data_IF_876365236532
#
_entry.id   IF_876365236532
#
_cell.length_a   1.000
_cell.length_b   1.000
_cell.length_c   1.000
_cell.angle_alpha   90.00
_cell.angle_beta   90.00
_cell.angle_gamma   90.00
#
_symmetry.space_group_name_H-M   'P 1'
#
loop_
_entity.id
_entity.type
_entity.pdbx_description
1 polymer ?
#
# COMPACT_ATOMS: atom_id res chain seq x y z
N UNK A 1 5.47 22.82 -14.20
CA UNK A 1 4.90 21.84 -13.43
C UNK A 1 5.46 21.16 -12.37
N UNK A 2 6.70 20.37 -12.36
CA UNK A 2 7.36 20.18 -10.84
C UNK A 2 7.01 20.75 -9.68
N UNK A 3 7.71 22.12 -9.94
CA UNK A 3 7.36 23.70 -9.05
C UNK A 3 6.25 23.88 -8.43
N UNK A 4 4.72 23.62 -8.96
CA UNK A 4 3.67 23.85 -8.81
C UNK A 4 3.35 22.45 -8.07
N UNK A 5 3.61 21.32 -8.44
CA UNK A 5 3.40 20.13 -7.69
C UNK A 5 3.97 20.14 -6.18
N UNK A 6 5.64 20.15 -5.96
CA UNK A 6 6.52 20.30 -4.75
C UNK A 6 5.66 21.63 -4.13
N UNK A 7 5.08 22.78 -4.64
CA UNK A 7 4.68 24.04 -3.75
C UNK A 7 3.29 23.66 -3.51
N UNK A 8 2.30 22.53 -4.11
CA UNK A 8 1.24 22.47 -3.91
C UNK A 8 1.18 21.43 -2.39
N UNK A 9 2.43 20.56 -2.61
CA UNK A 9 2.08 19.57 -1.40
C UNK A 9 2.91 20.59 -0.23
N UNK A 10 4.00 20.95 -0.49
CA UNK A 10 4.27 21.95 1.11
C UNK A 10 3.46 23.12 1.40
N UNK A 11 2.16 23.72 0.66
CA UNK A 11 1.41 24.33 0.94
C UNK A 11 0.39 23.51 2.10
N UNK A 12 -0.44 22.21 1.41
CA UNK A 12 -1.45 21.25 2.27
C UNK A 12 -0.40 20.75 3.31
N UNK A 13 0.63 20.21 3.40
CA UNK A 13 1.34 19.74 4.81
C UNK A 13 1.46 21.11 5.40
N UNK A 14 2.06 22.00 5.11
CA UNK A 14 2.22 23.42 6.06
C UNK A 14 0.66 23.88 6.85
N UNK A 15 -0.61 23.61 5.94
CA UNK A 15 -1.79 24.06 6.33
C UNK A 15 -2.23 23.12 7.10
N UNK A 16 -2.42 21.62 6.70
CA UNK A 16 -2.78 20.67 7.99
C UNK A 16 -1.86 21.13 9.20
N UNK A 17 -0.85 20.71 9.59
CA UNK A 17 0.12 21.23 10.76
C UNK A 17 0.08 22.20 11.19
N UNK A 18 -0.70 23.60 10.61
CA UNK A 18 -1.67 24.96 11.00
C UNK A 18 -2.83 24.18 11.85
N UNK A 19 -3.65 23.67 10.83
CA UNK A 19 -4.98 23.32 11.49
C UNK A 19 -4.55 21.80 12.31
N UNK A 20 -3.67 21.00 12.64
CA UNK A 20 -3.40 19.96 13.39
C UNK A 20 -3.30 20.53 14.38
N UNK A 21 -2.34 21.21 14.40
CA UNK A 21 -1.67 22.08 15.47
C UNK A 21 -2.82 23.10 16.44
N UNK A 22 -3.83 23.42 15.77
CA UNK A 22 -5.07 24.31 15.92
C UNK A 22 -5.64 23.73 16.51
N UNK A 23 -6.35 22.43 16.23
CA UNK A 23 -7.50 21.77 16.44
C UNK A 23 -7.27 20.42 17.51
N UNK A 24 -5.89 19.70 17.48
CA UNK A 24 -5.31 18.61 18.24
C UNK A 24 -5.70 18.95 19.83
N UNK A 25 -6.02 20.26 20.44
CA UNK A 25 -6.45 20.27 21.72
C UNK A 25 -7.66 19.82 21.94
N UNK A 26 -8.62 20.78 20.96
CA UNK A 26 -9.67 20.79 20.73
C UNK A 26 -10.56 19.01 20.89
N UNK A 27 -10.08 18.28 19.82
CA UNK A 27 -10.14 16.81 20.13
C UNK A 27 -10.10 16.16 20.84
N UNK A 28 -10.73 16.00 21.71
CA UNK A 28 -11.30 15.26 23.01
C UNK A 28 -11.63 13.49 22.86
N UNK A 29 -10.78 12.46 23.25
CA UNK A 29 -10.92 10.99 23.07
C UNK A 29 -10.75 10.18 21.99
N UNK A 30 -10.98 8.90 21.71
CA UNK A 30 -11.30 8.24 20.77
C UNK A 30 -12.44 8.81 19.47
N UNK A 31 -13.65 8.62 19.93
CA UNK A 31 -14.83 9.09 19.29
C UNK A 31 -14.50 10.64 18.90
N UNK A 32 -14.04 11.63 19.38
CA UNK A 32 -13.81 13.06 18.51
C UNK A 32 -12.72 12.41 17.12
N UNK A 33 -11.27 11.77 17.61
CA UNK A 33 -10.83 12.09 16.79
C UNK A 33 -11.45 10.82 15.56
N UNK A 34 -12.34 9.89 15.98
CA UNK A 34 -12.80 9.19 14.23
C UNK A 34 -13.78 9.72 13.53
N UNK A 35 -14.19 11.22 14.59
CA UNK A 35 -15.31 11.70 13.79
C UNK A 35 -14.31 12.51 12.85
N UNK A 36 -13.85 12.70 13.52
CA UNK A 36 -12.76 14.25 12.26
C UNK A 36 -12.36 13.44 11.25
N UNK A 37 -11.78 12.56 11.62
CA UNK A 37 -11.01 11.35 10.69
C UNK A 37 -12.03 11.07 9.44
N UNK A 38 -13.63 10.76 9.81
CA UNK A 38 -14.70 10.64 8.80
C UNK A 38 -14.85 11.47 8.09
N UNK A 39 -14.94 12.47 8.91
CA UNK A 39 -15.42 13.71 8.07
C UNK A 39 -14.48 14.78 7.03
N UNK A 40 -13.21 14.32 7.47
CA UNK A 40 -12.09 15.01 6.29
C UNK A 40 -11.65 13.84 5.34
N UNK A 41 -12.08 12.51 5.17
CA UNK A 41 -11.69 11.49 4.61
C UNK A 41 -13.30 11.16 3.66
N UNK A 42 -14.63 11.60 3.95
CA UNK A 42 -15.83 11.47 3.44
C UNK A 42 -15.53 13.03 2.83
N UNK A 43 -15.17 13.96 2.75
CA UNK A 43 -15.57 15.18 2.15
C UNK A 43 -14.12 15.00 1.36
N UNK A 44 -13.07 14.71 1.58
CA UNK A 44 -11.91 14.76 0.54
C UNK A 44 -12.41 13.79 -0.14
N UNK A 45 -13.19 12.72 -0.21
CA UNK A 45 -13.04 12.16 -1.60
C UNK A 45 -14.34 12.14 -1.89
N UNK A 46 -15.48 12.91 -1.59
CA UNK A 46 -16.63 13.69 -2.67
C UNK A 46 -16.08 14.80 -3.48
N UNK A 47 -15.28 15.32 -2.81
CA UNK A 47 -14.93 16.06 -3.46
C UNK A 47 -13.64 16.12 -4.84
N UNK A 48 -12.59 14.99 -4.24
CA UNK A 48 -12.08 14.74 -5.65
C UNK A 48 -12.80 13.81 -6.52
N UNK A 49 -13.99 13.11 -6.20
CA UNK A 49 -15.17 12.38 -6.78
C UNK A 49 -15.65 13.45 -8.08
N UNK A 50 -15.92 14.70 -7.58
CA UNK A 50 -16.84 15.73 -8.46
C UNK A 50 -15.73 16.57 -9.26
N UNK A 51 -14.26 16.17 -8.87
CA UNK A 51 -13.51 17.38 -9.81
C UNK A 51 -12.72 16.24 -11.05
N UNK A 52 -13.16 15.30 -10.60
CA UNK A 52 -12.62 14.21 -11.46
C UNK A 52 -13.36 14.22 -12.62
N UNK A 53 -14.80 14.25 -12.52
CA UNK A 53 -16.21 13.77 -13.14
C UNK A 53 -16.13 14.91 -13.97
N UNK A 54 -15.80 16.62 -13.76
CA UNK A 54 -15.81 17.67 -14.38
C UNK A 54 -15.26 17.58 -15.21
N UNK A 55 -13.62 17.25 -15.06
CA UNK A 55 -12.63 17.66 -16.09
C UNK A 55 -12.48 15.82 -17.26
N UNK A 56 -13.91 15.27 -17.09
CA UNK A 56 -13.97 14.25 -18.17
C UNK A 56 -15.11 14.99 -19.31
N UNK A 57 -15.85 16.06 -18.19
CA UNK A 57 -17.18 16.54 -18.82
C UNK A 57 -17.81 17.61 -19.96
N UNK A 58 -15.75 18.16 -19.48
CA UNK A 58 -15.30 19.23 -19.54
C UNK A 58 -14.76 19.44 -21.45
N UNK A 59 -14.80 18.22 -22.22
CA UNK A 59 -13.99 18.01 -22.94
C UNK A 59 -14.35 18.09 -24.60
N UNK A 60 -15.78 18.79 -24.76
CA UNK A 60 -16.35 18.89 -25.71
C UNK A 60 -16.33 20.41 -26.29
N UNK A 61 -15.70 21.21 -26.03
CA UNK A 61 -15.43 22.57 -26.39
C UNK A 61 -14.61 23.83 -25.92
N UNK A 62 -13.39 24.04 -26.66
CA UNK A 62 -11.93 24.49 -26.85
C UNK A 62 -11.23 24.81 -25.99
N UNK A 63 -10.19 24.70 -26.46
CA UNK A 63 -8.94 25.11 -26.38
C UNK A 63 -8.42 26.19 -24.93
N UNK A 64 -8.11 26.28 -23.83
CA UNK A 64 -7.67 27.07 -22.55
C UNK A 64 -6.77 26.37 -22.44
N UNK A 65 -5.45 26.65 -22.29
CA UNK A 65 -4.24 25.73 -21.55
C UNK A 65 -4.08 26.25 -20.33
N UNK A 66 -4.98 26.98 -19.50
CA UNK A 66 -4.55 27.51 -18.26
C UNK A 66 -5.39 27.20 -17.43
N UNK A 67 -6.44 26.11 -17.32
CA UNK A 67 -7.37 25.50 -16.16
C UNK A 67 -6.65 24.69 -15.61
N UNK A 68 -5.65 23.40 -16.71
CA UNK A 68 -5.02 22.28 -15.89
C UNK A 68 -4.65 22.50 -14.55
N UNK A 69 -3.31 23.61 -14.27
CA UNK A 69 -2.75 23.55 -12.96
C UNK A 69 -3.56 23.84 -11.66
N UNK A 70 -4.73 23.85 -11.55
CA UNK A 70 -5.63 24.57 -10.79
C UNK A 70 -5.90 23.21 -10.02
N UNK A 71 -6.81 22.50 -10.72
CA UNK A 71 -6.99 21.38 -10.63
C UNK A 71 -6.35 20.10 -9.87
N UNK A 72 -5.20 20.12 -10.82
CA UNK A 72 -3.94 19.15 -9.97
C UNK A 72 -3.64 19.69 -8.46
N UNK A 73 -3.29 21.03 -8.54
CA UNK A 73 -2.92 21.50 -6.74
C UNK A 73 -4.29 21.28 -5.96
N UNK A 74 -5.49 21.43 -6.38
CA UNK A 74 -6.66 21.33 -5.36
C UNK A 74 -7.02 19.94 -5.04
N UNK A 75 -6.60 18.97 -5.97
CA UNK A 75 -6.64 17.01 -6.15
C UNK A 75 -5.20 16.87 -4.77
N UNK A 76 -4.38 17.56 -5.35
CA UNK A 76 -3.08 16.93 -4.29
C UNK A 76 -3.35 17.90 -2.61
N UNK A 77 -4.36 18.89 -2.22
CA UNK A 77 -4.71 19.48 -0.90
C UNK A 77 -5.80 18.51 -0.45
N UNK A 78 -7.03 17.97 -1.63
CA UNK A 78 -7.51 17.00 -1.01
C UNK A 78 -7.08 15.69 -0.64
N UNK A 79 -6.33 15.55 -1.21
CA UNK A 79 -5.17 13.85 -1.27
C UNK A 79 -4.73 13.69 0.44
N UNK A 80 -3.99 15.17 0.84
CA UNK A 80 -3.27 15.50 2.07
C UNK A 80 -4.25 15.47 3.24
N UNK A 81 -5.30 16.16 2.84
CA UNK A 81 -6.51 16.46 3.45
C UNK A 81 -6.95 15.16 4.07
N UNK A 82 -7.22 14.10 3.45
CA UNK A 82 -7.86 12.61 3.26
C UNK A 82 -6.70 11.49 3.88
N UNK A 83 -5.40 12.28 3.48
CA UNK A 83 -4.08 10.96 4.83
C UNK A 83 -4.21 11.74 6.14
N UNK A 84 -4.59 13.06 6.43
CA UNK A 84 -4.91 13.40 7.89
C UNK A 84 -5.84 13.01 8.29
N UNK A 85 -7.06 12.91 7.74
CA UNK A 85 -8.62 12.12 8.02
C UNK A 85 -8.26 10.64 8.36
N UNK A 86 -7.29 9.82 7.42
CA UNK A 86 -7.12 8.40 7.58
C UNK A 86 -6.03 8.42 8.92
N UNK A 87 -5.16 9.04 9.21
CA UNK A 87 -4.49 9.24 10.65
C UNK A 87 -5.40 9.64 11.60
N UNK A 88 -6.09 10.17 11.46
CA UNK A 88 -6.67 10.37 12.52
C UNK A 88 -8.24 9.21 13.14
N UNK A 89 -8.17 8.80 12.08
CA UNK A 89 -9.27 7.23 12.37
C UNK A 89 -7.99 6.66 12.33
N UNK A 90 -7.08 6.23 12.50
CA UNK A 90 -6.45 5.16 12.79
C UNK A 90 -5.51 5.55 14.46
N UNK A 91 -5.24 6.62 14.67
CA UNK A 91 -5.45 7.20 15.88
C UNK A 91 -6.79 6.85 17.17
N UNK A 92 -7.95 7.39 16.26
CA UNK A 92 -8.73 7.31 17.28
C UNK A 92 -9.42 5.61 17.26
N UNK A 93 -9.38 5.08 16.24
CA UNK A 93 -9.52 3.55 16.83
C UNK A 93 -8.61 3.40 17.63
N UNK A 94 -6.77 3.32 17.52
CA UNK A 94 -5.79 3.22 18.31
C UNK A 94 -6.11 3.38 20.24
N UNK A 95 -7.06 4.37 20.10
CA UNK A 95 -7.28 4.91 21.89
C UNK A 95 -8.46 3.97 22.36
N UNK A 96 -9.32 3.00 21.85
CA UNK A 96 -10.38 2.28 22.05
C UNK A 96 -9.66 1.53 22.74
N UNK A 97 -10.03 0.72 23.37
CA UNK A 97 -9.56 -0.99 24.21
C UNK A 97 -10.01 -1.77 22.86
N UNK A 98 -9.17 -3.19 23.29
CA UNK A 98 -8.87 -4.73 22.30
C UNK A 98 -9.98 -4.56 21.86
N UNK A 99 -10.98 -4.71 22.27
CA UNK A 99 -12.16 -4.95 21.82
C UNK A 99 -13.08 -4.30 20.84
N UNK A 100 -12.97 -3.28 21.41
CA UNK A 100 -13.97 -1.68 20.59
C UNK A 100 -13.03 -1.61 19.47
N UNK A 101 -11.62 -1.45 19.89
CA UNK A 101 -10.71 -0.99 18.82
C UNK A 101 -10.47 -1.44 17.44
N UNK A 102 -10.58 -3.46 17.84
CA UNK A 102 -11.17 -3.89 16.72
C UNK A 102 -12.18 -3.78 15.77
N UNK A 103 -13.06 -3.67 16.54
CA UNK A 103 -14.75 -3.31 15.37
C UNK A 103 -14.10 -2.33 14.99
N UNK A 104 -13.76 -1.31 15.60
CA UNK A 104 -13.65 0.04 14.83
C UNK A 104 -12.62 0.09 13.71
N UNK A 105 -11.45 -0.79 13.76
CA UNK A 105 -10.40 -1.43 12.59
C UNK A 105 -11.52 -1.99 11.11
N UNK A 106 -12.12 -3.20 11.94
CA UNK A 106 -13.34 -3.82 10.65
C UNK A 106 -13.73 -2.28 10.10
N UNK A 107 -14.26 -1.30 10.92
CA UNK A 107 -15.29 -0.68 9.92
C UNK A 107 -14.76 0.43 9.30
N UNK A 108 -13.25 0.64 9.70
CA UNK A 108 -12.27 1.32 8.87
C UNK A 108 -11.85 0.59 7.82
N UNK A 109 -11.67 -0.21 7.44
CA UNK A 109 -11.35 -1.37 6.55
C UNK A 109 -12.56 -1.36 5.56
N UNK A 110 -14.21 -1.44 5.89
CA UNK A 110 -15.14 -1.33 5.07
C UNK A 110 -15.39 -0.32 4.50
N UNK A 111 -15.28 0.41 5.38
CA UNK A 111 -15.52 2.35 4.62
C UNK A 111 -14.50 2.67 3.77
N UNK A 112 -13.05 1.98 3.94
CA UNK A 112 -11.77 2.42 3.03
C UNK A 112 -12.18 1.43 1.96
N UNK A 113 -12.87 0.28 1.57
CA UNK A 113 -13.40 -0.67 0.91
C UNK A 113 -14.46 0.45 0.28
N UNK A 114 -14.57 0.98 0.62
CA UNK A 114 -16.24 1.75 0.01
C UNK A 114 -15.30 2.82 -1.19
N UNK A 115 -14.81 3.27 -0.31
CA UNK A 115 -13.78 4.65 -1.07
C UNK A 115 -13.24 4.41 -2.11
N UNK A 116 -12.51 2.62 -1.89
CA UNK A 116 -11.59 2.38 -2.97
C UNK A 116 -12.59 2.36 -4.12
N UNK A 117 -13.83 1.85 -4.25
CA UNK A 117 -14.58 1.48 -5.28
C UNK A 117 -15.27 3.04 -5.59
N UNK A 118 -15.45 3.85 -5.33
CA UNK A 118 -16.18 4.80 -5.18
C UNK A 118 -15.48 5.99 -6.20
N UNK A 119 -14.18 6.49 -5.38
CA UNK A 119 -13.15 7.21 -5.91
C UNK A 119 -12.67 6.73 -6.91
N UNK A 120 -13.03 7.62 -7.79
CA UNK A 120 -12.04 6.82 -9.58
C UNK A 120 -10.38 7.47 -9.80
N UNK A 121 -10.18 8.35 -8.81
CA UNK A 121 -8.92 9.05 -8.37
C UNK A 121 -7.85 8.06 -7.82
N UNK A 122 -6.64 7.37 -8.70
CA UNK A 122 -5.95 6.43 -8.26
C UNK A 122 -4.79 6.16 -7.23
N UNK A 123 -4.27 7.90 -6.67
CA UNK A 123 -3.61 7.76 -5.55
C UNK A 123 -4.69 7.78 -4.31
N UNK A 124 -5.74 8.25 -4.58
CA UNK A 124 -6.83 8.12 -3.46
C UNK A 124 -7.01 6.58 -2.84
N UNK A 125 -7.40 5.78 -4.58
CA UNK A 125 -7.78 4.64 -4.35
C UNK A 125 -6.58 3.46 -3.32
N UNK A 126 -5.15 4.30 -3.80
CA UNK A 126 -4.07 3.31 -3.24
C UNK A 126 -4.10 3.81 -1.57
N UNK A 127 -4.55 5.08 -1.41
CA UNK A 127 -4.48 5.09 -0.12
C UNK A 127 -5.83 4.70 0.92
N UNK A 128 -6.41 4.35 -0.37
CA UNK A 128 -7.73 3.56 1.04
C UNK A 128 -7.22 2.01 0.58
N UNK A 129 -6.71 1.44 0.04
CA UNK A 129 -6.29 0.42 0.04
C UNK A 129 -5.02 -0.07 0.79
N UNK A 130 -4.31 1.05 1.37
CA UNK A 130 -3.40 0.85 2.38
C UNK A 130 -4.05 0.99 3.68
N UNK A 131 -4.87 1.50 3.84
CA UNK A 131 -5.50 2.49 5.48
C UNK A 131 -6.29 0.99 5.07
N UNK A 132 -7.32 0.45 4.25
CA UNK A 132 -8.36 -0.33 4.64
C UNK A 132 -7.51 -1.79 4.95
N UNK A 133 -6.80 -2.02 4.28
CA UNK A 133 -5.68 -3.54 4.45
C UNK A 133 -5.00 -3.53 5.95
N UNK A 134 -3.86 -2.71 6.23
CA UNK A 134 -3.55 -2.23 7.51
C UNK A 134 -4.66 -1.80 8.52
N UNK A 135 -5.96 -1.53 8.23
CA UNK A 135 -7.01 -1.84 9.69
C UNK A 135 -7.47 -3.19 10.26
N UNK A 136 -7.35 -3.89 8.45
CA UNK A 136 -8.13 -5.08 9.16
C UNK A 136 -6.67 -6.41 9.16
N UNK A 137 -5.64 -6.05 9.09
CA UNK A 137 -4.21 -6.47 9.93
C UNK A 137 -4.27 -5.90 11.76
N UNK A 138 -4.30 -4.90 12.13
CA UNK A 138 -4.63 -4.26 12.79
C UNK A 138 -5.80 -4.71 13.99
N UNK A 139 -7.12 -4.98 13.01
CA UNK A 139 -7.96 -5.83 13.41
C UNK A 139 -7.46 -7.19 14.58
N UNK A 140 -7.37 -7.84 12.93
CA UNK A 140 -6.65 -9.46 13.25
C UNK A 140 -5.54 -9.14 14.78
N UNK A 141 -5.29 -8.24 14.58
CA UNK A 141 -3.36 -8.46 15.79
C UNK A 141 -3.96 -7.99 17.07
N UNK A 142 -5.49 -7.64 17.30
CA UNK A 142 -5.95 -7.22 18.78
C UNK A 142 -6.89 -8.22 19.07
N UNK A 143 -7.66 -9.28 17.57
CA UNK A 143 -8.30 -10.20 18.41
C UNK A 143 -7.77 -11.80 18.40
N UNK A 144 -6.49 -12.04 17.93
CA UNK A 144 -6.17 -13.32 17.08
C UNK A 144 -4.68 -13.42 17.95
N UNK A 145 -4.63 -14.79 18.78
CA UNK A 145 -2.88 -14.16 19.20
C UNK A 145 -1.71 -14.06 18.59
N UNK A 146 -0.73 -13.17 18.94
CA UNK A 146 0.09 -12.92 18.07
C UNK A 146 1.09 -13.57 16.98
N UNK A 147 1.04 -14.98 17.50
CA UNK A 147 1.46 -16.34 17.18
C UNK A 147 1.05 -16.35 15.49
N UNK A 148 -0.46 -15.84 15.47
CA UNK A 148 -1.54 -16.32 14.28
C UNK A 148 -1.08 -14.89 12.97
N UNK A 149 -0.88 -14.27 13.81
CA UNK A 149 -0.44 -12.14 12.68
C UNK A 149 0.79 -12.66 11.91
N UNK A 150 1.58 -13.57 11.83
CA UNK A 150 2.31 -13.64 11.43
C UNK A 150 2.36 -14.38 10.17
N UNK A 151 1.27 -15.10 10.09
CA UNK A 151 0.82 -15.69 8.73
C UNK A 151 0.05 -14.53 7.84
N UNK A 152 -0.49 -13.60 8.41
CA UNK A 152 -1.01 -13.12 7.31
C UNK A 152 -0.07 -11.85 6.45
N UNK A 153 1.40 -11.93 6.59
CA UNK A 153 1.67 -11.46 6.27
C UNK A 153 2.21 -12.30 4.62
N UNK A 154 2.36 -13.24 4.66
CA UNK A 154 2.27 -14.48 3.89
C UNK A 154 1.52 -14.49 2.66
N UNK A 155 0.11 -15.02 3.56
CA UNK A 155 -1.10 -14.96 2.97
C UNK A 155 -1.25 -13.69 2.07
N UNK A 156 -1.01 -12.07 2.68
CA UNK A 156 -1.12 -10.75 1.81
C UNK A 156 -0.61 -10.62 0.63
N UNK A 157 1.17 -11.51 0.78
CA UNK A 157 1.88 -12.03 -0.66
C UNK A 157 1.26 -12.49 -1.19
N UNK A 158 1.23 -13.97 -0.99
CA UNK A 158 0.04 -14.30 -1.85
C UNK A 158 -0.78 -14.02 -2.62
N UNK A 159 -1.70 -13.24 -2.09
CA UNK A 159 -2.86 -12.25 -2.26
C UNK A 159 -1.72 -11.54 -3.25
N UNK A 160 -1.05 -10.76 -3.21
CA UNK A 160 -0.31 -9.62 -4.12
C UNK A 160 0.12 -10.05 -5.38
N UNK A 161 0.73 -11.19 -5.33
CA UNK A 161 1.14 -12.23 -6.38
C UNK A 161 0.22 -12.49 -6.88
N UNK A 162 -0.89 -13.34 -6.80
CA UNK A 162 -1.62 -13.87 -7.06
C UNK A 162 -2.71 -12.50 -8.35
N UNK A 163 -2.68 -11.68 -7.20
CA UNK A 163 -3.26 -10.22 -8.59
C UNK A 163 -2.12 -10.21 -9.20
N UNK A 164 -1.31 -9.87 -9.04
CA UNK A 164 -0.10 -9.53 -10.01
C UNK A 164 0.26 -10.53 -11.67
N UNK A 165 -0.32 -11.49 -11.05
CA UNK A 165 -0.05 -12.74 -12.25
C UNK A 165 -1.49 -12.61 -12.78
N UNK A 166 -2.78 -12.34 -12.53
CA UNK A 166 -4.13 -12.56 -13.29
C UNK A 166 -4.08 -10.71 -14.11
N UNK A 167 -3.32 -10.26 -13.65
CA UNK A 167 -3.77 -8.59 -14.11
C UNK A 167 -4.04 -8.81 -15.62
N UNK A 168 -3.79 -9.55 -16.78
CA UNK A 168 -4.74 -8.92 -17.68
C UNK A 168 -5.97 -9.43 -17.61
N UNK A 169 -6.56 -10.06 -16.49
CA UNK A 169 -7.89 -10.82 -16.42
C UNK A 169 -8.90 -9.48 -15.91
N UNK A 170 -7.84 -9.26 -14.94
CA UNK A 170 -8.82 -7.83 -13.93
C UNK A 170 -8.77 -6.59 -14.77
N UNK A 171 -7.60 -6.37 -15.27
CA UNK A 171 -7.75 -5.11 -15.88
C UNK A 171 -9.25 -4.87 -16.71
N UNK A 172 -9.43 -6.02 -17.66
CA UNK A 172 -10.97 -6.11 -18.21
C UNK A 172 -11.98 -5.81 -17.57
N UNK A 173 -12.10 -5.80 -16.19
CA UNK A 173 -13.16 -5.46 -15.47
C UNK A 173 -13.47 -4.02 -15.26
N UNK A 174 -14.68 -3.24 -14.70
CA UNK A 174 -14.68 -2.34 -14.17
C UNK A 174 -14.02 -1.92 -13.78
N UNK A 175 -13.87 -2.47 -12.31
CA UNK A 175 -13.25 -2.24 -11.18
C UNK A 175 -11.35 -2.53 -11.31
N UNK A 176 -10.96 -2.76 -12.55
CA UNK A 176 -9.58 -3.00 -12.81
C UNK A 176 -8.78 -2.44 -12.14
N UNK A 177 -8.75 -0.73 -12.06
CA UNK A 177 -8.01 -0.18 -11.04
C UNK A 177 -7.88 0.04 -9.37
N UNK A 178 -9.21 -0.63 -9.27
CA UNK A 178 -9.40 -0.92 -7.63
C UNK A 178 -8.59 -1.77 -7.37
N UNK A 179 -8.40 -2.75 -8.15
CA UNK A 179 -7.64 -4.34 -8.00
C UNK A 179 -6.61 -3.62 -8.06
N UNK A 180 -6.00 -3.12 -9.08
CA UNK A 180 -4.55 -2.67 -9.35
C UNK A 180 -4.17 -1.56 -7.68
N UNK A 181 -4.90 -0.80 -7.72
CA UNK A 181 -4.79 -0.09 -6.41
C UNK A 181 -4.50 -0.73 -4.59
N UNK A 182 -5.65 -1.96 -4.77
CA UNK A 182 -5.21 -3.20 -3.72
C UNK A 182 -3.90 -4.55 -4.12
N UNK A 183 -3.63 -4.43 -4.80
CA UNK A 183 -2.07 -5.14 -5.19
C UNK A 183 -1.63 -4.71 -5.00
N UNK A 184 -1.12 -3.11 -5.54
CA UNK A 184 -0.07 -2.15 -5.01
C UNK A 184 0.05 -2.12 -3.49
N UNK A 185 -1.04 -1.88 -2.73
CA UNK A 185 -0.97 -1.66 -1.15
C UNK A 185 -1.16 -3.10 -0.66
N UNK A 186 -1.08 -4.05 -0.88
CA UNK A 186 -0.91 -5.31 -0.23
C UNK A 186 0.95 -5.65 -0.57
N UNK A 187 1.34 -5.48 -2.01
CA UNK A 187 2.62 -5.21 -1.78
C UNK A 187 3.62 -4.23 -1.05
N UNK A 188 3.58 -3.19 -1.09
CA UNK A 188 3.35 -1.80 -0.12
C UNK A 188 3.75 -2.66 1.49
N UNK A 189 2.34 -3.30 1.89
CA UNK A 189 2.09 -3.62 3.38
C UNK A 189 2.81 -4.46 3.76
N UNK A 190 3.16 -5.80 2.91
CA UNK A 190 4.00 -6.97 2.79
C UNK A 190 5.66 -6.48 3.07
N UNK A 191 6.19 -5.90 1.97
CA UNK A 191 7.13 -5.12 2.21
C UNK A 191 7.68 -4.35 3.38
N UNK A 192 6.81 -3.57 3.80
CA UNK A 192 6.51 -2.78 5.12
C UNK A 192 6.65 -3.32 6.03
N UNK A 193 5.84 -4.68 6.48
CA UNK A 193 6.06 -5.37 7.50
C UNK A 193 7.11 -6.04 7.11
N UNK A 194 7.84 -6.40 6.29
CA UNK A 194 9.23 -7.44 6.35
C UNK A 194 10.18 -6.66 6.40
N UNK A 195 9.91 -4.91 5.95
CA UNK A 195 11.14 -4.26 6.13
C UNK A 195 11.34 -3.90 7.37
N UNK A 196 10.04 -3.42 8.29
CA UNK A 196 9.99 -2.31 9.52
C UNK A 196 10.71 -3.70 10.46
N UNK A 197 11.29 -4.77 10.47
CA UNK A 197 12.01 -5.19 12.00
C UNK A 197 12.96 -4.39 12.23
N UNK A 198 13.17 -3.12 11.48
CA UNK A 198 14.06 -2.15 12.02
C UNK A 198 13.31 -1.16 12.48
N UNK A 199 11.93 -0.75 12.40
CA UNK A 199 11.19 0.44 12.53
C UNK A 199 10.35 -0.20 14.12
N UNK A 200 10.14 -1.54 14.43
CA UNK A 200 9.36 -1.95 14.93
C UNK A 200 9.73 -2.27 16.39
N UNK A 201 11.06 -2.13 16.86
CA UNK A 201 11.31 -2.04 18.49
C UNK A 201 10.55 -1.05 19.08
N UNK A 202 9.69 -0.11 18.31
CA UNK A 202 9.03 0.63 18.92
C UNK A 202 7.63 0.94 18.87
N UNK A 203 7.08 0.01 17.93
CA UNK A 203 5.44 0.14 17.01
C UNK A 203 4.66 -0.74 16.93
N UNK A 204 5.15 -1.98 16.85
CA UNK A 204 4.65 -3.41 16.78
C UNK A 204 5.65 -4.49 17.07
N UNK A 205 5.56 -4.96 17.66
CA UNK A 205 6.59 -6.00 18.77
C UNK A 205 6.31 -7.07 18.02
N UNK A 206 6.74 -7.05 16.57
CA UNK A 206 6.60 -8.25 15.57
C UNK A 206 7.64 -8.84 15.19
N UNK A 207 9.32 -8.87 15.76
CA UNK A 207 10.21 -8.86 15.52
C UNK A 207 10.94 -10.17 16.23
N UNK A 208 10.04 -10.59 16.91
CA UNK A 208 10.55 -12.22 17.64
C UNK A 208 10.03 -13.67 17.26
N UNK A 209 9.83 -13.70 15.48
CA UNK A 209 10.03 -15.06 15.06
C UNK A 209 9.95 -15.55 13.66
N UNK A 210 11.04 -14.93 13.27
CA UNK A 210 11.59 -15.01 11.87
C UNK A 210 11.74 -16.19 11.21
N UNK A 211 11.04 -17.62 11.88
CA UNK A 211 11.52 -18.61 11.10
C UNK A 211 10.28 -19.15 10.23
N UNK A 212 9.24 -18.72 10.10
CA UNK A 212 8.02 -19.77 9.61
C UNK A 212 7.18 -18.93 8.72
N UNK A 213 7.45 -17.79 9.09
CA UNK A 213 6.86 -16.45 7.79
C UNK A 213 7.47 -16.02 6.98
N UNK A 214 9.16 -15.93 7.46
CA UNK A 214 10.16 -15.76 5.89
C UNK A 214 9.75 -17.12 5.23
N UNK A 215 9.74 -18.62 5.75
CA UNK A 215 9.56 -19.76 4.76
C UNK A 215 8.46 -19.52 4.07
N UNK A 216 7.49 -18.83 4.11
CA UNK A 216 6.11 -18.80 3.90
C UNK A 216 6.32 -17.84 2.86
N UNK A 217 7.14 -16.56 2.99
CA UNK A 217 7.04 -15.53 2.18
C UNK A 217 8.07 -15.75 0.83
N UNK A 218 9.15 -17.20 1.16
CA UNK A 218 9.98 -17.53 0.39
C UNK A 218 9.54 -18.59 -0.86
N UNK A 219 8.69 -19.54 0.03
CA UNK A 219 8.23 -20.66 -0.71
C UNK A 219 6.99 -19.78 -1.85
N UNK A 220 6.51 -18.98 -1.55
CA UNK A 220 5.88 -18.07 -2.04
C UNK A 220 5.90 -17.50 -3.32
N UNK A 221 7.28 -16.56 -3.43
CA UNK A 221 8.02 -16.08 -4.14
C UNK A 221 8.48 -17.00 -5.20
N UNK A 222 9.49 -18.07 -4.58
CA UNK A 222 9.71 -19.07 -5.11
C UNK A 222 8.76 -19.90 -6.57
N UNK A 223 6.92 -19.98 -5.79
CA UNK A 223 6.08 -20.81 -6.39
C UNK A 223 5.91 -19.96 -7.93
N UNK A 224 5.61 -18.81 -7.34
CA UNK A 224 5.33 -17.53 -8.76
C UNK A 224 6.60 -17.21 -9.75
N UNK A 225 7.72 -17.41 -9.16
CA UNK A 225 8.81 -17.58 -10.40
C UNK A 225 8.68 -18.56 -11.11
N UNK A 226 8.58 -19.59 -10.38
CA UNK A 226 8.81 -20.63 -11.75
C UNK A 226 7.28 -20.61 -12.46
N UNK A 227 6.05 -20.47 -11.79
CA UNK A 227 4.68 -20.56 -12.50
C UNK A 227 5.30 -19.01 -14.04
N UNK A 228 6.10 -18.10 -13.46
CA UNK A 228 6.53 -16.94 -14.53
C UNK A 228 7.50 -17.47 -15.52
N UNK A 229 8.50 -18.53 -14.86
CA UNK A 229 9.43 -18.93 -15.50
C UNK A 229 8.93 -19.95 -16.81
N UNK A 230 7.72 -20.79 -16.58
CA UNK A 230 7.51 -21.66 -17.40
C UNK A 230 7.06 -21.48 -18.91
N UNK A 231 6.08 -20.79 -19.24
CA UNK A 231 6.41 -20.21 -20.90
C UNK A 231 8.05 -19.73 -21.43
N UNK A 232 8.84 -19.55 -20.33
CA UNK A 232 9.94 -19.53 -20.80
C UNK A 232 11.22 -20.91 -20.97
N UNK A 233 10.62 -22.02 -20.34
CA UNK A 233 12.02 -22.97 -20.13
C UNK A 233 10.76 -24.00 -21.63
N UNK A 234 11.90 -23.40 -22.66
CA UNK A 234 11.97 -24.39 -23.92
C UNK A 234 13.22 -24.78 -24.37
N UNK A 235 13.99 -24.86 -23.19
CA UNK A 235 15.26 -25.15 -23.40
C UNK A 235 16.02 -25.77 -21.89
N UNK A 236 17.11 -26.23 -22.45
CA UNK A 236 18.19 -26.43 -20.95
C UNK A 236 18.78 -25.45 -20.77
N UNK A 237 18.75 -24.25 -20.97
CA UNK A 237 19.83 -23.44 -20.57
C UNK A 237 18.66 -22.51 -19.72
N UNK A 238 17.02 -22.10 -20.16
CA UNK A 238 16.05 -21.70 -18.80
C UNK A 238 15.83 -22.63 -18.11
N UNK A 239 16.22 -23.91 -18.15
CA UNK A 239 15.57 -24.65 -16.65
C UNK A 239 16.75 -24.67 -15.76
N UNK A 240 18.13 -23.81 -16.61
CA UNK A 240 19.41 -23.76 -15.78
C UNK A 240 18.81 -22.30 -15.03
N UNK A 241 18.57 -21.65 -15.83
CA UNK A 241 17.97 -20.56 -15.41
C UNK A 241 17.07 -20.50 -14.32
N UNK A 242 16.56 -20.92 -14.38
CA UNK A 242 15.00 -21.25 -12.79
C UNK A 242 15.52 -22.19 -12.11
N UNK A 243 16.53 -23.03 -11.95
CA UNK A 243 17.21 -23.92 -11.06
C UNK A 243 18.15 -22.72 -10.07
N UNK A 244 18.78 -21.36 -11.23
CA UNK A 244 19.40 -20.75 -10.62
C UNK A 244 19.02 -19.45 -9.52
N UNK A 245 17.44 -19.13 -10.39
CA UNK A 245 16.92 -18.01 -9.50
C UNK A 245 16.21 -18.61 -8.35
N UNK A 246 15.48 -20.01 -8.57
CA UNK A 246 14.97 -20.66 -7.39
C UNK A 246 16.40 -20.90 -5.80
N UNK A 247 17.41 -21.59 -6.23
CA UNK A 247 18.26 -21.16 -5.10
C UNK A 247 18.53 -19.96 -4.96
N UNK A 248 18.99 -18.80 -5.51
CA UNK A 248 18.60 -17.87 -5.29
C UNK A 248 18.08 -16.57 -4.27
N UNK A 249 16.60 -17.24 -4.94
CA UNK A 249 15.65 -17.09 -3.74
C UNK A 249 15.73 -17.67 -2.24
N UNK A 250 15.74 -18.84 -2.74
CA UNK A 250 16.45 -19.89 -1.39
C UNK A 250 17.39 -19.30 -0.47
N UNK A 251 18.20 -18.85 -0.86
CA UNK A 251 19.52 -18.27 0.16
C UNK A 251 18.69 -16.82 0.96
N UNK A 252 17.73 -16.40 -0.06
CA UNK A 252 17.40 -14.89 0.61
C UNK A 252 16.36 -15.48 1.89
N UNK A 253 15.82 -16.58 1.94
CA UNK A 253 14.65 -17.33 3.25
C UNK A 253 15.80 -16.68 4.68
N UNK A 254 16.79 -16.06 5.06
CA UNK A 254 17.12 -15.33 5.81
C UNK A 254 16.92 -13.96 6.21
N UNK A 255 16.48 -13.44 4.49
CA UNK A 255 16.34 -11.77 4.46
C UNK A 255 15.30 -11.78 3.45
N UNK A 256 13.77 -12.49 3.46
CA UNK A 256 12.66 -12.36 2.45
C UNK A 256 12.13 -11.17 2.27
N UNK A 257 12.39 -9.93 2.41
CA UNK A 257 12.54 -8.74 1.93
C UNK A 257 13.39 -8.57 0.62
N UNK A 258 13.91 -9.28 0.50
CA UNK A 258 15.68 -9.70 -0.79
C UNK A 258 14.45 -10.18 -2.11
N UNK A 259 13.66 -11.37 -1.45
CA UNK A 259 13.18 -12.09 -2.67
C UNK A 259 12.30 -11.17 -2.42
N UNK A 260 11.13 -10.49 -1.96
CA UNK A 260 10.26 -9.77 -2.77
C UNK A 260 10.27 -8.90 -3.31
N UNK A 261 11.35 -7.81 -3.10
CA UNK A 261 12.13 -6.81 -4.01
C UNK A 261 12.45 -7.53 -5.35
N UNK A 262 13.05 -8.89 -5.44
CA UNK A 262 13.51 -10.11 -7.13
C UNK A 262 12.32 -10.23 -6.97
N UNK A 263 11.21 -10.47 -6.73
CA UNK A 263 9.78 -10.74 -7.31
C UNK A 263 8.98 -9.95 -8.22
N UNK A 264 8.77 -8.72 -7.30
CA UNK A 264 8.89 -7.66 -8.18
C UNK A 264 9.05 -7.05 -9.05
N UNK A 265 10.55 -6.80 -9.18
CA UNK A 265 10.97 -6.50 -10.20
C UNK A 265 11.09 -7.61 -11.58
N UNK A 266 11.07 -8.83 -11.12
CA UNK A 266 10.16 -9.75 -12.49
C UNK A 266 8.89 -9.51 -12.63
N UNK A 267 7.82 -9.51 -11.93
CA UNK A 267 6.96 -8.90 -12.29
C UNK A 267 6.63 -7.68 -13.18
N UNK A 268 7.89 -6.64 -12.78
CA UNK A 268 7.91 -5.55 -13.79
C UNK A 268 8.35 -5.71 -14.97
N UNK A 269 9.17 -6.53 -15.08
CA UNK A 269 10.07 -7.39 -16.33
C UNK A 269 8.73 -8.03 -17.25
N UNK A 270 8.10 -8.72 -16.70
CA UNK A 270 7.20 -9.44 -17.48
C UNK A 270 6.02 -8.96 -17.73
N UNK A 271 5.78 -7.80 -16.79
CA UNK A 271 4.22 -6.44 -17.55
C UNK A 271 4.87 -5.70 -18.15
N UNK A 272 6.02 -5.58 -18.43
CA UNK A 272 6.94 -4.28 -19.00
C UNK A 272 6.26 -3.08 -18.04
N UNK A 273 6.23 -3.36 -16.86
CA UNK A 273 5.51 -1.93 -16.55
C UNK A 273 7.17 -1.68 -15.58
N UNK A 274 7.44 -0.17 -16.14
CA UNK A 274 8.28 0.49 -15.93
C UNK A 274 8.11 0.59 -14.21
N UNK A 275 7.18 1.26 -13.58
CA UNK A 275 7.20 1.83 -12.51
C UNK A 275 7.00 0.62 -11.30
N UNK A 276 6.73 -0.09 -11.81
CA UNK A 276 7.14 -1.70 -11.10
C UNK A 276 8.20 -2.26 -10.36
N UNK A 277 8.74 -2.08 -11.97
CA UNK A 277 10.30 -2.00 -11.70
C UNK A 277 11.19 -1.19 -11.31
N UNK A 278 10.72 0.14 -11.07
CA UNK A 278 11.49 1.09 -9.88
C UNK A 278 11.25 0.58 -8.70
N UNK A 279 10.00 0.20 -7.82
CA UNK A 279 9.91 -0.05 -7.05
C UNK A 279 10.30 -1.63 -6.78
N UNK A 280 10.43 -2.71 -7.32
CA UNK A 280 11.10 -3.58 -7.61
C UNK A 280 12.56 -3.37 -6.76
N UNK A 281 13.09 -2.35 -7.82
CA UNK A 281 14.70 -1.95 -7.86
C UNK A 281 14.92 -1.53 -6.06
N UNK A 282 13.99 -0.45 -5.71
CA UNK A 282 13.93 0.63 -4.55
C UNK A 282 13.86 -0.05 -3.29
N UNK A 283 12.43 -1.81 -3.60
CA UNK A 283 12.70 -2.68 -2.35
C UNK A 283 14.00 -3.00 -1.76
N UNK A 284 14.56 -3.90 -4.06
CA UNK A 284 15.87 -4.46 -3.41
C UNK A 284 16.73 -3.42 -2.81
N UNK A 285 17.49 -2.37 -2.88
CA UNK A 285 18.73 -1.77 -2.58
C UNK A 285 18.03 -1.44 -1.07
N UNK A 286 16.66 -1.16 -0.60
CA UNK A 286 16.44 -0.92 0.43
C UNK A 286 16.99 -2.62 1.63
N UNK A 287 16.34 -3.47 1.17
CA UNK A 287 16.50 -4.80 1.66
C UNK A 287 17.93 -4.84 1.62
N UNK A 288 18.88 -4.87 0.83
CA UNK A 288 20.39 -4.89 0.87
C UNK A 288 20.74 -4.28 1.81
N UNK A 289 20.88 -3.25 1.88
CA UNK A 289 20.84 -2.01 2.87
C UNK A 289 20.81 -2.61 4.46
N UNK A 290 19.91 -2.67 4.32
CA UNK A 290 19.38 -3.00 6.17
C UNK A 290 19.92 -4.33 6.35
N UNK A 291 20.16 -5.55 5.38
CA UNK A 291 20.69 -6.42 5.65
C UNK A 291 22.45 -6.49 6.40
N UNK A 292 22.94 -5.86 5.30
CA UNK A 292 24.31 -4.97 5.66
C UNK A 292 24.69 -4.77 7.01
N UNK A 293 23.13 -3.60 7.16
CA UNK A 293 23.45 -2.73 8.73
C UNK A 293 23.37 -3.98 9.98
N UNK A 294 22.36 -4.96 10.11
CA UNK A 294 22.09 -5.67 10.86
C UNK A 294 22.80 -7.01 10.75
N UNK A 295 23.95 -6.79 9.86
CA UNK A 295 25.42 -7.96 10.03
C UNK A 295 26.48 -6.86 10.67
N UNK A 296 26.29 -5.95 11.01
CA UNK A 296 27.51 -4.87 11.33
C UNK A 296 27.22 -5.30 13.05
#
# INVERSE_FOLDING_TARGET
>A
IALQVIGGWLAAVFMLLFLGLGAVPLIKGATGWMLVGLLMTALSGLLIGRSVEFEHSGHSGHSGHSDHSGATVWCQFLLVASLAGHGALIVGASLLGNGEGAIAFVMIALYESVLLLRVAWMPHRLVAALVGTGALVAALDMVIAQDLVRYWVGIYWFLACLLWLLESRWQALRYGDAVYALACALTLLCFACTASGFLAHSIFALSQGFGFDAALVSVVSIAFVLILARPLVVGVQSLFAAVLITVALGVTWQAPAIGMGALVLIFGFARSRRWLMWLGGAMLVFAVGRYYYEMQ
#
